data_IF_990106220463
#
_entry.id   IF_990106220463
#
_cell.length_a   1.000
_cell.length_b   1.000
_cell.length_c   1.000
_cell.angle_alpha   90.00
_cell.angle_beta   90.00
_cell.angle_gamma   90.00
#
_symmetry.space_group_name_H-M   'P 1'
#
loop_
_entity.id
_entity.type
_entity.pdbx_description
1 polymer ?
#
# COMPACT_ATOMS: atom_id res chain seq x y z
N UNK A 1 23.34 3.78 17.57
CA UNK A 1 23.02 2.14 16.83
C UNK A 1 22.53 1.32 17.34
N UNK A 2 22.90 0.66 18.49
CA UNK A 2 22.18 0.19 19.56
C UNK A 2 20.37 -0.32 19.47
N UNK A 3 19.80 0.59 19.89
CA UNK A 3 18.57 1.40 19.30
C UNK A 3 18.07 1.15 18.26
N UNK A 4 19.06 1.47 17.18
CA UNK A 4 17.82 0.83 15.36
C UNK A 4 18.01 -0.31 15.65
N UNK A 5 19.00 -1.02 15.74
CA UNK A 5 19.37 -2.32 15.60
C UNK A 5 18.18 -3.21 16.13
N UNK A 6 18.30 -3.22 17.71
CA UNK A 6 16.85 -3.94 18.30
C UNK A 6 15.55 -3.73 17.73
N UNK A 7 15.34 -2.45 17.58
CA UNK A 7 13.86 -1.96 16.83
C UNK A 7 13.96 -2.88 15.39
N UNK A 8 14.88 -2.63 14.55
CA UNK A 8 14.93 -3.30 13.63
C UNK A 8 14.58 -4.87 13.97
N UNK A 9 15.01 -5.80 14.74
CA UNK A 9 14.87 -7.00 14.87
C UNK A 9 13.64 -7.04 15.20
N UNK A 10 12.98 -6.62 16.44
CA UNK A 10 11.77 -6.50 16.77
C UNK A 10 10.82 -6.60 15.38
N UNK A 11 10.81 -5.32 14.97
CA UNK A 11 9.59 -4.92 13.35
C UNK A 11 10.35 -6.15 12.40
N UNK A 12 11.24 -6.68 12.16
CA UNK A 12 11.56 -7.47 11.17
C UNK A 12 11.11 -8.67 11.62
N UNK A 13 10.94 -9.16 12.63
CA UNK A 13 10.72 -10.44 12.91
C UNK A 13 8.92 -10.72 13.29
N UNK A 14 8.72 -9.17 13.44
CA UNK A 14 6.58 -8.99 13.84
C UNK A 14 6.40 -8.75 12.03
N UNK A 15 7.07 -8.19 11.57
CA UNK A 15 7.05 -7.90 9.54
C UNK A 15 7.42 -9.48 8.88
N UNK A 16 8.34 -10.80 9.30
CA UNK A 16 8.69 -11.58 8.75
C UNK A 16 7.02 -12.74 9.23
N UNK A 17 6.75 -12.98 10.20
CA UNK A 17 5.52 -13.23 10.75
C UNK A 17 4.28 -12.47 10.34
N UNK A 18 4.40 -11.78 10.48
CA UNK A 18 3.19 -10.93 9.21
C UNK A 18 3.01 -11.28 7.89
N UNK A 19 4.48 -11.55 7.61
CA UNK A 19 4.15 -11.81 5.88
C UNK A 19 3.75 -13.23 6.15
N UNK A 20 4.59 -14.31 6.41
CA UNK A 20 3.84 -15.71 7.12
C UNK A 20 2.47 -15.83 7.28
N UNK A 21 1.95 -15.26 8.13
CA UNK A 21 0.35 -15.05 8.20
C UNK A 21 -0.23 -14.89 6.94
N UNK A 22 -0.06 -13.56 6.40
CA UNK A 22 -0.92 -13.31 5.07
C UNK A 22 -0.56 -13.97 3.80
N UNK A 23 0.39 -15.29 3.80
CA UNK A 23 0.65 -16.33 2.77
C UNK A 23 0.49 -16.93 3.32
N UNK A 24 0.11 -17.62 4.33
CA UNK A 24 -0.41 -18.79 4.82
C UNK A 24 -1.98 -18.99 4.85
N UNK A 25 -2.57 -17.97 4.89
CA UNK A 25 -4.24 -17.69 4.63
C UNK A 25 -4.72 -17.74 3.72
N UNK A 26 -3.39 -17.66 2.45
CA UNK A 26 -3.58 -17.57 1.38
C UNK A 26 -4.13 -16.31 0.81
N UNK A 27 -3.74 -14.98 1.34
CA UNK A 27 -4.32 -14.18 0.58
C UNK A 27 -2.93 -13.62 -0.59
N UNK A 28 -2.12 -13.79 -0.40
CA UNK A 28 -0.75 -13.31 -1.24
C UNK A 28 -0.91 -14.64 -2.39
N UNK A 29 -1.55 -15.40 -2.51
CA UNK A 29 -1.89 -16.18 -3.98
C UNK A 29 -3.25 -15.67 -4.24
N UNK A 30 -4.02 -15.26 -3.86
CA UNK A 30 -5.55 -15.17 -3.98
C UNK A 30 -4.87 -13.61 -4.83
N UNK A 31 -4.57 -12.80 -4.33
CA UNK A 31 -4.32 -11.67 -5.47
C UNK A 31 -3.17 -11.74 -5.89
N UNK A 32 -2.66 -12.69 -6.63
CA UNK A 32 -1.48 -12.74 -7.44
C UNK A 32 -1.90 -13.32 -8.66
N UNK A 33 -3.71 -13.67 -9.02
CA UNK A 33 -4.17 -13.44 -10.29
C UNK A 33 -4.44 -12.03 -10.84
N UNK A 34 -4.60 -11.29 -9.58
CA UNK A 34 -5.24 -10.16 -9.81
C UNK A 34 -3.83 -8.55 -10.11
N UNK A 35 -3.93 -8.29 -11.39
CA UNK A 35 -3.37 -7.29 -12.11
C UNK A 35 -4.12 -6.00 -11.51
N UNK A 36 -3.18 -5.46 -10.94
CA UNK A 36 -3.15 -3.99 -10.31
C UNK A 36 -2.70 -2.86 -11.68
N UNK A 37 -1.80 -3.24 -11.92
CA UNK A 37 -0.56 -1.99 -12.78
C UNK A 37 -0.02 -2.76 -14.22
N UNK A 38 -1.08 -2.85 -15.37
CA UNK A 38 0.03 -3.19 -16.48
C UNK A 38 -0.10 -4.97 -16.16
N UNK A 39 1.03 -5.31 -16.92
CA UNK A 39 1.00 -6.69 -16.72
C UNK A 39 1.94 -7.45 -15.81
N UNK A 40 2.95 -6.53 -15.43
CA UNK A 40 3.99 -7.28 -14.40
C UNK A 40 3.33 -6.38 -12.37
N UNK A 41 2.70 -5.76 -12.66
CA UNK A 41 2.55 -5.56 -11.06
C UNK A 41 0.77 -6.07 -10.56
N UNK A 42 0.95 -7.67 -9.53
CA UNK A 42 -0.02 -8.16 -9.00
C UNK A 42 -0.26 -6.88 -7.80
N UNK A 43 -1.52 -7.36 -7.13
CA UNK A 43 -1.89 -6.79 -6.29
C UNK A 43 -0.82 -7.61 -4.88
N UNK A 44 -0.77 -9.32 -5.05
CA UNK A 44 0.16 -9.73 -4.23
C UNK A 44 1.30 -9.13 -4.11
N UNK A 45 2.31 -8.45 -5.17
CA UNK A 45 3.53 -7.62 -4.79
C UNK A 45 3.13 -6.46 -3.86
N UNK A 46 2.08 -5.63 -4.42
CA UNK A 46 1.60 -4.41 -3.79
C UNK A 46 1.61 -4.55 -2.37
N UNK A 47 0.90 -5.75 -2.00
CA UNK A 47 0.25 -6.03 -0.32
C UNK A 47 2.03 -6.15 0.23
N UNK A 48 2.86 -7.20 -0.38
CA UNK A 48 4.58 -7.47 0.01
C UNK A 48 5.06 -6.38 0.24
N UNK A 49 5.32 -5.42 -0.69
CA UNK A 49 5.75 -3.77 -0.92
C UNK A 49 5.22 -3.21 0.56
N UNK A 50 4.17 -3.18 0.70
CA UNK A 50 3.12 -2.52 1.68
C UNK A 50 3.68 -2.59 2.81
N UNK A 51 3.52 -3.52 2.97
CA UNK A 51 4.45 -4.89 4.49
C UNK A 51 5.10 -4.29 4.88
N UNK A 52 6.60 -4.45 3.45
CA UNK A 52 8.19 -4.12 3.92
C UNK A 52 8.51 -2.86 4.23
N UNK A 53 7.34 -1.61 2.96
CA UNK A 53 7.64 -0.28 3.57
C UNK A 53 6.71 0.16 5.07
N UNK A 54 5.84 -0.59 5.46
CA UNK A 54 5.14 -0.41 6.37
C UNK A 54 6.06 -0.92 8.15
N UNK A 55 6.66 -1.59 7.98
CA UNK A 55 8.00 -2.21 8.75
C UNK A 55 8.68 -1.05 9.07
N UNK A 56 9.42 -0.41 7.84
CA UNK A 56 10.58 0.25 7.47
C UNK A 56 10.16 1.48 8.13
N UNK A 57 9.23 2.80 7.56
CA UNK A 57 8.34 3.04 8.25
C UNK A 57 7.90 3.27 9.62
N UNK A 58 7.50 2.27 10.61
CA UNK A 58 7.66 2.36 12.15
C UNK A 58 8.90 2.49 12.60
N UNK A 59 10.05 1.82 11.54
CA UNK A 59 11.43 1.92 12.51
C UNK A 59 11.70 3.55 12.50
N UNK A 60 11.43 3.97 11.34
CA UNK A 60 11.97 4.96 10.97
C UNK A 60 11.66 6.54 11.39
N UNK A 61 9.89 5.93 12.09
CA UNK A 61 9.59 7.07 12.34
C UNK A 61 9.80 7.61 14.14
N UNK A 62 10.35 7.02 14.22
CA UNK A 62 10.73 6.82 16.11
C UNK A 62 12.39 7.54 16.04
N UNK A 63 13.06 7.40 14.85
CA UNK A 63 14.64 7.49 14.41
C UNK A 63 14.71 8.11 13.36
N UNK A 64 15.01 9.65 13.73
CA UNK A 64 14.82 9.93 12.21
C UNK A 64 16.08 10.64 11.81
N UNK A 65 17.25 9.81 11.91
CA UNK A 65 18.54 9.94 11.59
C UNK A 65 19.22 8.84 10.49
N UNK A 66 20.41 9.08 10.11
CA UNK A 66 21.13 7.68 9.02
C UNK A 66 20.99 6.48 9.68
N UNK A 67 21.12 6.29 11.21
CA UNK A 67 21.01 4.98 11.90
C UNK A 67 19.67 4.30 11.73
N UNK A 68 18.48 5.28 11.41
CA UNK A 68 17.13 4.75 11.76
C UNK A 68 17.09 4.02 10.26
N UNK A 69 17.61 4.77 9.26
CA UNK A 69 17.65 4.13 8.11
C UNK A 69 18.07 3.18 7.62
N UNK A 70 19.39 2.87 8.23
CA UNK A 70 19.96 1.43 8.26
C UNK A 70 19.28 0.99 8.98
N UNK A 71 18.65 1.21 10.14
CA UNK A 71 18.01 -0.45 10.90
C UNK A 71 16.58 -0.34 10.29
N UNK A 72 16.03 0.47 9.41
CA UNK A 72 15.15 0.19 9.27
C UNK A 72 14.80 -0.76 7.46
N UNK A 73 16.51 -0.48 6.99
CA UNK A 73 16.32 -1.33 5.58
C UNK A 73 17.05 -3.08 6.29
N UNK A 74 17.36 -2.97 7.40
CA UNK A 74 17.80 -4.11 8.29
C UNK A 74 16.71 -5.24 8.48
N UNK A 75 15.72 -3.98 9.05
CA UNK A 75 14.26 -4.75 9.49
C UNK A 75 13.65 -5.26 8.11
N UNK A 76 13.90 -4.22 6.61
CA UNK A 76 13.50 -4.83 5.63
C UNK A 76 14.12 -6.01 5.04
N UNK A 77 15.29 -5.98 5.12
CA UNK A 77 16.02 -7.36 4.76
C UNK A 77 15.57 -8.63 5.81
N UNK A 78 15.40 -8.50 6.96
CA UNK A 78 14.53 -9.64 7.75
C UNK A 78 13.15 -9.69 7.10
N UNK A 79 12.85 -9.33 6.87
CA UNK A 79 11.20 -9.32 6.23
C UNK A 79 11.12 -10.07 5.08
N UNK A 80 12.54 -9.88 3.96
CA UNK A 80 12.82 -10.35 2.99
C UNK A 80 13.58 -11.85 2.94
N UNK A 81 14.21 -12.14 4.29
CA UNK A 81 15.22 -13.69 4.66
C UNK A 81 13.63 -14.25 4.98
N UNK A 82 12.58 -13.65 6.03
CA UNK A 82 11.53 -14.34 6.39
C UNK A 82 10.97 -15.08 5.47
N UNK A 83 10.26 -14.22 4.36
CA UNK A 83 9.53 -14.87 3.21
C UNK A 83 10.23 -15.66 2.66
N UNK A 84 11.50 -15.12 1.53
CA UNK A 84 12.71 -16.25 1.23
C UNK A 84 12.93 -17.69 2.26
N UNK A 85 12.64 -18.10 3.32
CA UNK A 85 12.68 -19.12 4.48
C UNK A 85 11.10 -19.56 3.87
N UNK A 86 10.47 -19.04 4.15
CA UNK A 86 9.02 -19.37 3.83
C UNK A 86 8.58 -20.33 2.41
N UNK A 87 9.37 -19.53 1.48
CA UNK A 87 9.08 -19.93 -0.15
C UNK A 87 10.00 -21.47 0.11
N UNK A 88 11.14 -21.41 1.12
CA UNK A 88 12.08 -22.67 0.74
C UNK A 88 11.36 -24.02 1.62
N UNK A 89 10.86 -23.40 2.43
CA UNK A 89 10.05 -24.25 3.06
C UNK A 89 8.67 -25.11 2.77
N UNK A 90 8.27 -24.25 1.99
CA UNK A 90 7.14 -24.78 0.73
C UNK A 90 7.42 -25.52 -0.27
N UNK A 91 8.80 -25.18 -1.33
CA UNK A 91 9.39 -25.60 -1.90
C UNK A 91 9.59 -27.44 -1.27
N UNK A 92 10.58 -27.10 -0.44
CA UNK A 92 11.14 -28.27 0.22
C UNK A 92 10.05 -29.28 0.97
N UNK A 93 9.09 -29.20 1.49
CA UNK A 93 7.99 -29.56 2.67
C UNK A 93 6.71 -29.70 1.91
N UNK A 94 5.96 -30.45 1.91
CA UNK A 94 4.72 -30.41 1.28
C UNK A 94 3.31 -29.95 3.00
N UNK A 95 4.29 -29.00 2.62
CA UNK A 95 3.04 -28.09 3.72
C UNK A 95 1.80 -28.10 4.14
N UNK A 96 1.37 -28.12 2.35
CA UNK A 96 -0.15 -28.27 2.27
C UNK A 96 -0.97 -29.48 3.10
N UNK A 97 -0.60 -30.32 3.64
CA UNK A 97 -1.01 -31.18 4.66
C UNK A 97 -1.76 -30.27 5.94
N UNK A 98 -0.79 -29.25 6.05
CA UNK A 98 -1.58 -28.56 7.65
C UNK A 98 -1.98 -27.02 7.20
N UNK A 99 -1.78 -26.71 5.57
CA UNK A 99 -2.05 -25.03 5.40
C UNK A 99 -2.62 -25.17 4.07
N UNK A 100 -3.48 -25.73 3.94
CA UNK A 100 -4.27 -26.00 2.45
C UNK A 100 -3.72 -24.81 0.99
N UNK A 101 -3.48 -23.16 1.96
CA UNK A 101 -3.27 -22.47 0.97
C UNK A 101 -1.44 -22.32 0.95
N UNK A 102 -0.79 -23.37 1.46
CA UNK A 102 0.38 -23.31 1.38
C UNK A 102 0.73 -24.07 0.15
N UNK A 103 0.49 -23.48 -1.57
CA UNK A 103 0.07 -23.71 -2.69
C UNK A 103 1.53 -24.27 -3.32
N UNK A 104 1.82 -25.00 -3.98
CA UNK A 104 3.06 -25.27 -4.82
C UNK A 104 3.43 -23.95 -5.64
N UNK A 105 2.58 -22.88 -6.22
CA UNK A 105 2.50 -21.52 -6.75
C UNK A 105 3.27 -20.33 -5.56
N UNK A 106 3.00 -20.66 -4.27
CA UNK A 106 3.28 -19.59 -3.32
C UNK A 106 4.78 -19.20 -3.58
N UNK A 107 5.80 -20.19 -3.50
CA UNK A 107 7.48 -20.10 -3.51
C UNK A 107 7.47 -19.00 -4.82
N UNK A 108 6.80 -19.17 -6.10
CA UNK A 108 7.01 -18.40 -7.27
C UNK A 108 6.66 -17.29 -6.97
N UNK A 109 5.70 -17.11 -6.19
CA UNK A 109 4.57 -15.79 -5.99
C UNK A 109 5.70 -14.82 -4.93
N UNK A 110 6.55 -15.32 -4.37
CA UNK A 110 6.75 -15.22 -2.87
C UNK A 110 8.49 -14.81 -3.10
N UNK A 111 9.19 -15.08 -4.25
CA UNK A 111 10.50 -14.89 -5.42
C UNK A 111 10.04 -14.17 -6.33
N UNK A 112 9.18 -13.41 -6.47
CA UNK A 112 9.26 -12.67 -7.83
C UNK A 112 9.03 -13.31 -8.86
N UNK A 113 8.70 -14.86 -9.48
CA UNK A 113 8.90 -15.65 -10.05
C UNK A 113 10.81 -15.45 -10.61
N UNK A 114 11.49 -15.47 -9.10
CA UNK A 114 12.52 -15.87 -9.86
C UNK A 114 13.32 -17.15 -9.28
N UNK A 115 12.16 -17.99 -8.34
CA UNK A 115 12.30 -19.26 -7.62
C UNK A 115 13.43 -19.23 -6.76
N UNK A 116 13.59 -20.26 -5.30
CA UNK A 116 14.11 -20.18 -3.94
C UNK A 116 15.97 -20.29 -4.17
N UNK A 117 15.92 -20.12 -5.37
CA UNK A 117 17.89 -20.56 -5.85
C UNK A 117 18.30 -18.94 -5.02
N UNK A 118 19.50 -19.08 -5.30
CA UNK A 118 20.17 -17.53 -4.79
C UNK A 118 19.87 -16.28 -5.30
N UNK A 119 19.57 -16.57 -6.79
CA UNK A 119 18.90 -15.14 -7.45
C UNK A 119 17.58 -14.90 -6.68
N UNK A 120 16.37 -15.40 -6.29
CA UNK A 120 15.29 -15.16 -5.25
C UNK A 120 15.89 -14.26 -4.46
N UNK A 121 16.61 -15.23 -3.44
CA UNK A 121 17.11 -14.96 -2.24
C UNK A 121 17.93 -13.38 -1.99
N UNK A 122 18.28 -13.22 -3.32
CA UNK A 122 19.02 -11.57 -3.38
C UNK A 122 18.08 -10.87 -3.54
N UNK A 123 17.03 -11.04 -5.12
CA UNK A 123 15.99 -10.32 -5.33
C UNK A 123 15.47 -9.66 -3.88
N UNK A 124 15.00 -10.52 -2.79
CA UNK A 124 14.05 -10.48 -1.59
C UNK A 124 14.82 -9.54 -1.13
N UNK A 125 16.04 -10.21 -0.48
CA UNK A 125 17.05 -9.29 0.43
C UNK A 125 17.10 -7.95 -0.09
N UNK A 126 17.27 -7.88 -1.63
CA UNK A 126 17.43 -6.22 -1.98
C UNK A 126 16.09 -5.53 -1.98
N UNK A 127 14.87 -5.77 -2.65
CA UNK A 127 13.24 -5.77 -2.31
C UNK A 127 13.07 -5.07 -0.94
N UNK A 128 13.59 -5.76 -0.32
CA UNK A 128 12.97 -5.74 1.30
C UNK A 128 14.19 -4.74 1.78
N UNK A 129 14.98 -4.65 1.64
CA UNK A 129 16.25 -3.40 1.85
C UNK A 129 15.88 -2.21 1.52
N UNK A 130 15.44 -2.66 0.29
CA UNK A 130 15.02 -1.02 -0.20
C UNK A 130 13.77 -0.32 -0.02
N UNK A 131 12.91 -1.70 0.27
CA UNK A 131 11.30 -1.09 0.52
C UNK A 131 11.65 -0.40 2.02
N UNK A 132 12.15 -1.17 3.01
CA UNK A 132 12.55 -1.23 4.25
C UNK A 132 13.14 0.60 4.33
N UNK A 133 14.28 0.32 3.45
CA UNK A 133 15.26 2.18 3.70
C UNK A 133 13.77 3.25 2.69
N UNK A 134 13.14 2.87 2.12
CA UNK A 134 12.31 3.94 1.23
C UNK A 134 11.02 4.19 2.67
N UNK A 135 10.48 3.30 3.22
CA UNK A 135 9.70 3.05 4.30
C UNK A 135 9.94 4.52 5.54
N UNK A 136 11.18 4.24 5.99
CA UNK A 136 12.00 5.17 6.65
C UNK A 136 12.55 6.55 6.30
N UNK A 137 12.54 6.45 4.71
CA UNK A 137 12.83 8.24 4.11
C UNK A 137 11.32 8.60 4.29
N UNK A 138 10.47 8.22 3.93
CA UNK A 138 8.85 9.13 4.04
C UNK A 138 8.96 9.18 5.43
N UNK A 139 9.93 9.37 6.48
CA UNK A 139 9.59 10.07 8.11
C UNK A 139 10.50 11.57 7.81
N UNK A 140 11.27 11.53 6.45
CA UNK A 140 11.49 12.96 6.72
C UNK A 140 10.54 14.15 5.81
N UNK A 141 9.69 13.32 5.54
CA UNK A 141 8.66 14.38 4.46
C UNK A 141 7.82 15.03 5.71
N UNK A 142 7.48 16.12 6.16
CA UNK A 142 7.03 16.70 6.55
C UNK A 142 5.35 16.44 6.58
N UNK A 143 4.91 16.28 7.61
CA UNK A 143 3.80 15.59 8.15
C UNK A 143 2.27 15.31 7.25
N UNK A 144 2.10 16.35 6.00
CA UNK A 144 1.42 16.69 5.33
C UNK A 144 1.95 16.28 3.93
N UNK A 145 3.15 15.95 3.32
CA UNK A 145 3.54 15.55 2.46
C UNK A 145 3.38 14.08 2.81
N UNK A 146 3.93 13.45 3.82
CA UNK A 146 3.88 12.40 3.66
C UNK A 146 2.53 11.46 3.92
N UNK A 147 0.97 12.67 4.54
CA UNK A 147 -0.08 11.97 4.53
C UNK A 147 -0.51 11.68 2.80
N UNK A 148 -0.20 12.63 1.96
CA UNK A 148 -0.34 13.16 1.02
C UNK A 148 0.12 11.52 0.03
N UNK A 149 1.14 11.35 0.54
CA UNK A 149 2.09 9.90 -0.03
C UNK A 149 1.24 8.74 -0.01
N UNK A 150 1.03 8.65 1.49
CA UNK A 150 0.00 7.41 1.70
C UNK A 150 -1.22 7.80 1.13
N UNK A 151 -2.00 8.80 1.07
CA UNK A 151 -3.25 8.55 0.78
C UNK A 151 -3.31 8.65 -0.57
N UNK A 152 -2.49 9.21 -1.54
CA UNK A 152 -2.28 8.73 -3.13
C UNK A 152 -2.05 7.45 -3.27
N UNK A 153 -1.11 6.76 -2.60
CA UNK A 153 -0.78 5.46 -3.16
C UNK A 153 -2.26 4.54 -2.90
N UNK A 154 -2.95 4.65 -1.44
CA UNK A 154 -3.73 4.28 -1.06
C UNK A 154 -4.83 4.14 -1.95
N UNK A 155 -5.38 5.15 -2.69
CA UNK A 155 -6.77 5.54 -3.32
C UNK A 155 -6.07 4.93 -5.12
N UNK A 156 -4.88 5.01 -5.37
CA UNK A 156 -4.11 4.14 -6.83
C UNK A 156 -4.33 3.12 -6.30
N UNK A 157 -3.85 2.38 -5.24
CA UNK A 157 -4.35 0.87 -4.97
C UNK A 157 -5.69 0.59 -5.26
N UNK A 158 -6.95 1.49 -4.37
CA UNK A 158 -8.14 1.34 -4.49
C UNK A 158 -9.06 1.39 -5.75
N UNK A 159 -8.45 2.44 -6.30
CA UNK A 159 -9.17 2.68 -7.99
C UNK A 159 -8.55 1.31 -8.53
N UNK A 160 -7.73 0.59 -8.67
CA UNK A 160 -7.27 -0.34 -9.27
C UNK A 160 -7.33 -1.16 -8.90
N UNK A 161 -7.91 -1.48 -7.56
CA UNK A 161 -8.90 -2.57 -7.32
C UNK A 161 -10.39 -2.72 -7.72
N UNK A 162 -11.10 -1.69 -7.15
CA UNK A 162 -12.45 -1.26 -7.89
C UNK A 162 -12.42 -0.95 -9.43
N UNK A 163 -11.77 -1.34 -9.89
CA UNK A 163 -11.75 -1.48 -11.55
C UNK A 163 -12.84 -2.48 -12.53
N UNK A 164 -13.04 -3.26 -11.66
CA UNK A 164 -14.06 -4.51 -11.73
C UNK A 164 -15.49 -3.69 -11.26
N UNK A 165 -15.56 -3.05 -10.71
CA UNK A 165 -16.98 -1.85 -10.24
C UNK A 165 -17.41 -0.71 -11.09
N UNK A 166 -15.58 0.24 -11.30
CA UNK A 166 -15.32 1.02 -11.89
C UNK A 166 -15.60 1.06 -13.60
N UNK A 167 -15.24 -0.17 -14.16
CA UNK A 167 -15.28 -0.08 -15.53
C UNK A 167 -16.94 -0.02 -16.37
N UNK A 168 -18.08 -0.89 -15.28
CA UNK A 168 -19.71 -0.74 -15.83
C UNK A 168 -20.00 0.78 -15.89
N UNK A 169 -18.92 1.83 -14.61
CA UNK A 169 -19.68 3.05 -14.12
C UNK A 169 -19.62 4.28 -15.31
N UNK A 170 -18.17 3.63 -15.80
CA UNK A 170 -17.48 5.31 -16.28
C UNK A 170 -17.38 4.81 -17.73
N UNK A 171 -17.45 5.80 -18.69
CA UNK A 171 -17.50 6.12 -19.84
C UNK A 171 -16.85 5.26 -20.77
N UNK A 172 -16.95 4.91 -21.81
CA UNK A 172 -15.63 3.66 -22.40
C UNK A 172 -14.79 4.81 -23.00
N UNK A 173 -14.52 5.89 -22.73
CA UNK A 173 -13.39 6.81 -23.30
C UNK A 173 -12.58 7.19 -22.16
N UNK A 174 -13.47 7.25 -20.97
CA UNK A 174 -12.51 6.88 -19.65
C UNK A 174 -11.80 6.20 -19.41
N UNK A 175 -12.38 4.95 -19.22
CA UNK A 175 -11.73 3.09 -19.47
C UNK A 175 -11.03 2.72 -20.21
N UNK A 176 -11.39 3.24 -21.40
CA UNK A 176 -10.06 2.58 -22.45
C UNK A 176 -8.67 3.26 -22.14
N UNK A 177 -8.76 4.91 -21.01
CA UNK A 177 -7.23 5.18 -21.25
C UNK A 177 -6.84 4.61 -20.15
N UNK A 178 -7.75 4.75 -18.72
CA UNK A 178 -7.51 4.35 -17.53
C UNK A 178 -6.81 2.63 -17.00
N UNK A 179 -7.80 2.06 -17.99
CA UNK A 179 -7.80 0.11 -18.01
C UNK A 179 -7.08 -0.36 -19.00
N UNK A 180 -6.14 -1.49 -18.63
CA UNK A 180 -5.51 -1.63 -20.17
C UNK A 180 -6.61 -3.18 -20.42
N UNK A 181 -6.91 -3.48 -21.51
CA UNK A 181 -7.52 -4.47 -22.23
C UNK A 181 -7.17 -6.33 -21.08
N UNK A 182 -6.27 -6.04 -20.77
CA UNK A 182 -5.37 -7.35 -19.88
C UNK A 182 -5.79 -7.27 -18.08
N UNK A 183 -6.52 -6.48 -17.71
CA UNK A 183 -6.60 -6.24 -16.64
C UNK A 183 -5.61 -4.85 -15.58
N UNK A 184 -6.03 -4.41 -14.46
CA UNK A 184 -5.07 -3.68 -14.05
C UNK A 184 -5.25 -1.94 -14.57
N UNK A 185 -4.82 -1.25 -13.57
CA UNK A 185 -4.74 -0.07 -14.56
C UNK A 185 -3.65 0.46 -15.39
N UNK A 186 -3.56 0.84 -16.68
CA UNK A 186 -2.52 1.53 -17.76
C UNK A 186 -1.52 1.96 -16.71
N UNK A 187 -0.61 2.00 -17.45
CA UNK A 187 0.69 3.10 -16.66
C UNK A 187 0.36 4.01 -16.76
N UNK A 188 0.08 5.01 -17.65
CA UNK A 188 -0.37 6.38 -18.08
C UNK A 188 -1.37 6.39 -17.26
N UNK A 189 -2.44 5.73 -16.77
CA UNK A 189 -3.75 6.04 -16.09
C UNK A 189 -3.30 5.60 -14.33
N UNK A 190 -2.29 4.88 -14.41
CA UNK A 190 -1.75 4.74 -12.71
C UNK A 190 -1.25 5.89 -12.05
N UNK A 191 -0.29 6.69 -13.45
CA UNK A 191 0.55 8.13 -12.78
C UNK A 191 -0.50 9.14 -12.91
N UNK A 192 -1.84 9.35 -13.51
CA UNK A 192 -2.47 10.38 -13.75
C UNK A 192 -3.27 10.01 -11.96
N UNK A 193 -4.05 8.86 -12.13
CA UNK A 193 -4.67 8.55 -10.46
C UNK A 193 -3.45 9.12 -9.66
N UNK A 194 -2.79 8.74 -9.61
CA UNK A 194 -1.23 9.03 -8.15
C UNK A 194 -1.57 10.44 -8.48
N UNK A 195 -0.64 11.18 -9.23
CA UNK A 195 -0.43 12.86 -9.64
C UNK A 195 -1.90 13.18 -8.73
N UNK A 196 -3.00 13.09 -9.38
CA UNK A 196 -4.40 13.77 -8.91
C UNK A 196 -4.36 13.41 -7.23
N UNK A 197 -4.31 12.34 -7.00
CA UNK A 197 -4.23 11.93 -5.94
C UNK A 197 -3.38 12.97 -4.68
N UNK A 198 -2.08 12.85 -5.11
CA UNK A 198 -1.48 13.31 -4.39
C UNK A 198 -1.71 14.76 -4.42
N UNK A 199 -2.20 15.75 -5.91
CA UNK A 199 -2.19 17.16 -5.82
C UNK A 199 -3.23 17.66 -5.05
N UNK A 200 -4.20 16.64 -4.84
CA UNK A 200 -5.55 17.31 -3.87
C UNK A 200 -5.25 17.43 -2.65
N UNK A 201 -4.91 16.94 -1.70
CA UNK A 201 -4.46 16.94 -0.28
C UNK A 201 -3.39 17.80 -0.55
N UNK A 202 -2.81 18.43 -1.18
CA UNK A 202 -1.61 19.43 -1.26
C UNK A 202 -2.28 20.85 -1.47
N UNK A 203 -3.20 21.10 -2.60
CA UNK A 203 -3.89 21.89 -2.97
C UNK A 203 -4.54 22.27 -1.93
N UNK A 204 -5.35 21.46 -1.16
CA UNK A 204 -6.47 21.90 -0.33
C UNK A 204 -5.78 22.52 0.80
N UNK A 205 -4.59 22.08 1.28
CA UNK A 205 -3.67 22.52 2.20
C UNK A 205 -3.27 24.33 2.02
N UNK A 206 -2.84 24.37 0.72
CA UNK A 206 -2.30 25.48 0.46
C UNK A 206 -3.52 26.60 -0.03
N UNK A 207 -4.75 26.15 -0.46
CA UNK A 207 -5.91 26.91 -0.58
C UNK A 207 -6.33 27.19 0.89
N UNK A 208 -6.36 26.27 1.94
CA UNK A 208 -6.89 26.09 3.42
C UNK A 208 -6.07 27.77 4.34
N UNK A 209 -4.58 27.66 3.98
CA UNK A 209 -3.13 28.32 4.90
C UNK A 209 -3.49 29.35 4.01
N UNK A 210 -4.14 30.17 2.67
CA UNK A 210 -4.36 31.26 2.26
C UNK A 210 -5.37 31.71 2.38
N UNK A 211 -6.52 31.00 2.94
CA UNK A 211 -7.98 31.16 3.48
C UNK A 211 -7.98 31.60 4.73
N UNK A 212 -6.90 31.17 5.82
CA UNK A 212 -6.43 31.42 6.90
C UNK A 212 -5.87 32.77 7.45
N UNK A 213 -4.91 33.20 6.64
CA UNK A 213 -3.95 34.34 6.67
C UNK A 213 -5.53 35.92 6.26
N UNK A 214 -6.86 34.98 5.73
CA UNK A 214 -7.82 35.79 5.53
C UNK A 214 -9.20 36.34 6.45
N UNK A 215 -9.15 35.00 7.31
CA UNK A 215 -10.67 35.11 7.86
C UNK A 215 -9.97 36.37 9.27
N UNK A 216 -11.13 37.46 9.10
CA UNK A 216 -12.33 38.00 9.62
C UNK A 216 -12.90 36.90 10.14
N UNK A 217 -12.82 36.69 11.63
CA UNK A 217 -13.95 35.88 12.12
C UNK A 217 -15.30 35.33 11.49
N UNK A 218 -15.03 34.34 11.08
CA UNK A 218 -17.12 33.54 10.59
C UNK A 218 -17.59 33.75 11.39
N UNK A 219 -18.80 34.57 11.21
CA UNK A 219 -19.87 34.28 13.04
C UNK A 219 -20.26 32.56 12.62
N UNK A 220 -20.27 32.66 14.15
CA UNK A 220 -20.47 30.94 14.38
C UNK A 220 -22.10 30.78 13.89
N UNK A 221 -23.02 31.31 13.34
CA UNK A 221 -24.16 30.65 12.41
C UNK A 221 -23.51 30.18 10.69
N UNK A 222 -22.18 29.89 9.96
CA UNK A 222 -21.79 29.83 9.29
C UNK A 222 -21.52 27.81 9.21
N UNK A 223 -20.56 27.91 10.53
CA UNK A 223 -20.17 26.68 10.68
C UNK A 223 -21.38 25.41 11.10
N UNK A 224 -22.99 26.10 11.73
CA UNK A 224 -23.70 25.87 12.13
C UNK A 224 -24.75 24.88 11.36
N UNK A 225 -24.66 25.97 10.04
CA UNK A 225 -24.90 25.02 8.58
C UNK A 225 -24.51 24.56 7.60
N UNK A 226 -22.65 24.72 7.94
CA UNK A 226 -21.94 24.22 7.21
C UNK A 226 -22.45 22.20 7.64
N UNK A 227 -22.05 22.20 9.16
CA UNK A 227 -22.44 21.22 9.65
C UNK A 227 -23.85 20.57 9.33
N UNK A 228 -25.02 21.02 9.47
CA UNK A 228 -26.12 20.71 9.09
C UNK A 228 -26.51 20.29 8.03
N UNK A 229 -25.95 21.15 6.86
CA UNK A 229 -25.84 20.44 5.21
C UNK A 229 -24.85 19.22 5.26
N UNK A 230 -23.99 18.76 5.99
CA UNK A 230 -22.81 17.82 5.91
C UNK A 230 -24.19 16.84 6.18
N UNK A 231 -24.88 17.05 8.06
CA UNK A 231 -25.83 15.55 8.43
C UNK A 231 -26.93 15.58 6.97
N UNK A 232 -27.71 16.63 6.37
CA UNK A 232 -28.35 16.14 6.01
C UNK A 232 -27.95 15.44 4.40
N UNK A 233 -26.84 15.93 3.84
CA UNK A 233 -26.47 15.20 2.87
C UNK A 233 -25.91 14.00 3.31
N UNK A 234 -25.68 13.36 4.43
CA UNK A 234 -24.72 12.26 5.04
C UNK A 234 -26.33 11.31 5.40
N UNK A 235 -27.47 11.80 5.58
CA UNK A 235 -28.47 11.36 5.67
C UNK A 235 -29.44 10.78 4.03
N UNK A 236 -29.28 11.92 3.46
CA UNK A 236 -29.78 11.74 2.34
C UNK A 236 -29.18 10.99 1.46
N UNK A 237 -27.68 10.43 1.24
CA UNK A 237 -26.77 9.75 0.87
C UNK A 237 -27.17 8.07 1.66
N UNK A 238 -27.67 8.21 2.66
CA UNK A 238 -27.94 6.69 3.53
C UNK A 238 -29.33 6.45 3.26
N UNK A 239 -30.13 7.27 2.97
CA UNK A 239 -31.43 7.09 2.35
C UNK A 239 -31.67 6.69 1.11
N UNK A 240 -30.77 7.42 0.10
CA UNK A 240 -30.99 7.04 -1.39
C UNK A 240 -29.88 5.56 -1.61
N UNK A 241 -29.10 5.06 -0.33
CA UNK A 241 -28.80 3.82 -0.68
C UNK A 241 -29.05 2.39 -1.24
N UNK A 242 -30.68 2.34 -0.76
CA UNK A 242 -31.57 1.44 -0.82
C UNK A 242 -31.95 1.48 -2.30
N UNK A 243 -32.27 2.29 -2.71
CA UNK A 243 -32.91 3.00 -4.12
C UNK A 243 -31.33 2.79 -5.38
N UNK A 244 -30.13 2.42 -5.43
CA UNK A 244 -29.24 2.43 -6.02
C UNK A 244 -28.71 0.78 -6.08
N UNK A 245 -29.25 0.18 -4.97
CA UNK A 245 -28.68 -1.29 -4.66
C UNK A 245 -29.47 -2.14 -5.29
N UNK A 246 -31.00 -1.79 -6.13
CA UNK A 246 -32.00 -2.68 -6.54
C UNK A 246 -31.62 -2.95 -8.42
#
# INVERSE_FOLDING_TARGET
MEQAVRRALVFGLIGGFAAWHLSLVGLIEAFAGRRLIGQGVTFSYVLLLALMLTVGYLVGRRISNWTGLLGAALAGLLVGLALWVLALLVATVDLRTVFVAASPALPDILTFNRGTGAVGLIVLLLVGAAAGFTGAGLTWFPATGRRAVITALSITVLVGLLRDVLNPVLPALVTGFLFTTTGGLSLPGAVVVLALALAFPIARHMVARRAGDRRTPLPAQALRRRRAALRVFGIVFLVSFPLWAG
#
